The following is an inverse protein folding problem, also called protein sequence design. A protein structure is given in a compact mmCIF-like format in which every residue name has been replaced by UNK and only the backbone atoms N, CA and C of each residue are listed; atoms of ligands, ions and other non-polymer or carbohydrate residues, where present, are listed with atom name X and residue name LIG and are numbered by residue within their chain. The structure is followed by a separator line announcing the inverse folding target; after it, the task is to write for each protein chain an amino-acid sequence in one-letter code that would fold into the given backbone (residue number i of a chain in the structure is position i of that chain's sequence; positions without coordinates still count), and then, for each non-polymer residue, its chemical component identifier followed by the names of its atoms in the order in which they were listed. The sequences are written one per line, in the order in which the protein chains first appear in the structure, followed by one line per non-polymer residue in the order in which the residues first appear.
data_IF_737263861904
#
_entry.id   IF_737263861904
#
_cell.length_a   1.000
_cell.length_b   1.000
_cell.length_c   1.000
_cell.angle_alpha   90.00
_cell.angle_beta   90.00
_cell.angle_gamma   90.00
#
_symmetry.space_group_name_H-M   'P 1'
#
loop_
_entity.id
_entity.type
_entity.pdbx_description
1 polymer ?
#
# COMPACT_ATOMS: atom_id res chain seq x y z
N UNK A 1 27.24 -16.69 -11.19
CA UNK A 1 25.98 -17.33 -11.50
C UNK A 1 25.12 -16.52 -12.06
N UNK A 2 24.57 -16.78 -12.77
CA UNK A 2 23.31 -16.23 -13.57
C UNK A 2 22.28 -14.90 -12.27
N UNK A 3 22.02 -15.48 -11.18
CA UNK A 3 21.81 -14.96 -10.16
C UNK A 3 22.32 -13.59 -9.32
N UNK A 4 23.41 -13.40 -9.48
CA UNK A 4 24.42 -12.95 -8.83
C UNK A 4 24.29 -11.62 -9.79
N UNK A 5 24.18 -11.72 -10.67
CA UNK A 5 24.27 -10.52 -12.00
C UNK A 5 22.87 -10.21 -12.55
N UNK A 6 21.66 -10.72 -11.88
CA UNK A 6 20.62 -10.10 -12.07
C UNK A 6 20.70 -9.42 -10.21
N UNK A 7 21.04 -9.48 -8.91
CA UNK A 7 21.23 -8.93 -8.47
C UNK A 7 22.32 -7.45 -8.59
N UNK A 8 23.07 -7.95 -9.06
CA UNK A 8 23.61 -6.63 -9.63
C UNK A 8 22.66 -5.39 -10.77
N UNK A 9 22.36 -5.99 -11.31
CA UNK A 9 21.62 -5.08 -12.19
C UNK A 9 20.51 -4.19 -11.19
N UNK A 10 19.92 -5.25 -10.55
CA UNK A 10 18.21 -4.42 -10.01
C UNK A 10 19.18 -3.49 -8.85
N UNK A 11 20.44 -3.64 -8.59
CA UNK A 11 21.37 -2.87 -7.26
C UNK A 11 21.49 -1.40 -8.36
N UNK A 12 22.14 -1.72 -9.17
CA UNK A 12 22.16 -0.61 -10.88
C UNK A 12 21.29 0.09 -10.69
N UNK A 13 20.24 -0.15 -10.87
CA UNK A 13 18.92 0.19 -10.89
C UNK A 13 18.19 1.24 -10.05
N UNK A 14 17.78 0.64 -8.61
CA UNK A 14 18.14 1.55 -7.71
C UNK A 14 18.85 2.00 -6.88
N UNK A 15 19.98 2.00 -6.98
CA UNK A 15 21.05 2.90 -6.63
C UNK A 15 21.31 4.30 -7.79
N UNK A 16 20.54 4.21 -8.99
CA UNK A 16 20.49 5.18 -9.92
C UNK A 16 22.10 5.31 -10.73
N UNK A 17 23.01 4.15 -11.00
CA UNK A 17 24.03 3.67 -11.07
C UNK A 17 23.53 3.78 -12.96
N UNK A 18 23.61 4.61 -13.49
CA UNK A 18 23.59 4.39 -15.37
C UNK A 18 24.42 3.87 -16.08
N UNK A 19 25.64 3.70 -16.01
CA UNK A 19 26.62 3.57 -16.62
C UNK A 19 26.41 1.61 -16.62
N UNK A 20 26.41 1.29 -15.12
CA UNK A 20 26.79 0.07 -14.82
C UNK A 20 25.07 -0.57 -15.04
N UNK A 21 24.60 0.28 -15.17
CA UNK A 21 23.00 -0.62 -15.53
C UNK A 21 22.46 -0.95 -16.81
N UNK A 22 23.09 0.54 -17.82
CA UNK A 22 22.95 -0.19 -19.26
C UNK A 22 24.40 -1.08 -19.42
N UNK A 23 25.59 -1.51 -19.17
CA UNK A 23 26.17 -2.32 -19.69
C UNK A 23 25.91 -3.61 -18.99
N UNK A 24 25.15 -3.91 -17.69
CA UNK A 24 24.58 -5.34 -17.26
C UNK A 24 23.55 -5.61 -18.36
N UNK A 25 22.18 -4.55 -17.94
CA UNK A 25 20.90 -4.80 -19.07
C UNK A 25 21.70 -5.47 -20.67
N UNK A 26 22.74 -4.96 -21.45
CA UNK A 26 23.44 -5.58 -22.50
C UNK A 26 23.92 -6.76 -22.42
N UNK A 27 24.72 -7.16 -21.38
CA UNK A 27 25.27 -8.19 -21.08
C UNK A 27 24.18 -9.38 -21.08
N UNK A 28 22.93 -8.87 -20.23
CA UNK A 28 21.78 -9.96 -20.16
C UNK A 28 20.83 -10.04 -21.06
N UNK A 29 20.70 -9.00 -21.62
CA UNK A 29 19.99 -8.62 -22.97
C UNK A 29 18.54 -8.34 -22.74
N UNK A 30 18.43 -7.77 -21.56
CA UNK A 30 17.26 -7.11 -20.72
C UNK A 30 16.80 -5.61 -21.56
N UNK A 31 15.95 -5.57 -21.98
CA UNK A 31 15.34 -4.40 -22.13
C UNK A 31 15.05 -3.52 -20.61
N UNK A 32 15.77 -2.55 -19.97
CA UNK A 32 15.36 -1.74 -19.11
C UNK A 32 14.50 -0.97 -19.14
N UNK A 33 14.52 -0.29 -20.68
CA UNK A 33 13.41 0.49 -20.64
C UNK A 33 11.87 0.17 -21.00
N UNK A 34 11.65 -1.08 -20.83
CA UNK A 34 10.81 -2.02 -21.01
C UNK A 34 9.76 -1.87 -19.35
N UNK A 35 10.79 -1.84 -18.25
CA UNK A 35 10.22 -2.15 -16.66
C UNK A 35 9.43 -0.83 -16.48
N UNK A 36 8.32 -1.38 -16.23
CA UNK A 36 6.99 -0.04 -15.81
C UNK A 36 6.36 -0.61 -14.35
N UNK A 37 6.43 -1.65 -14.24
CA UNK A 37 6.26 -2.20 -12.68
C UNK A 37 7.28 -2.38 -11.87
N UNK A 38 7.72 -2.16 -10.71
CA UNK A 38 8.05 -2.67 -9.22
C UNK A 38 7.45 -3.05 -8.32
N UNK A 39 7.78 -4.34 -7.74
CA UNK A 39 6.67 -5.04 -6.74
C UNK A 39 8.07 -5.57 -5.88
N UNK A 40 7.53 -4.84 -4.10
CA UNK A 40 8.16 -5.09 -3.51
C UNK A 40 7.52 -6.06 -2.61
N UNK A 41 8.24 -7.89 -2.33
CA UNK A 41 7.72 -8.37 -1.21
C UNK A 41 8.14 -8.32 0.22
N UNK A 42 7.26 -7.63 0.86
CA UNK A 42 7.51 -6.78 1.95
C UNK A 42 7.12 -7.61 3.73
N UNK A 43 7.68 -7.71 4.49
CA UNK A 43 7.30 -8.88 5.74
C UNK A 43 7.69 -10.10 5.60
N UNK A 44 8.87 -10.02 4.91
CA UNK A 44 9.48 -12.05 4.87
C UNK A 44 10.65 -12.04 4.99
N UNK A 45 10.81 -12.86 5.40
CA UNK A 45 12.46 -13.04 5.34
C UNK A 45 13.09 -13.18 3.76
N UNK A 46 13.80 -12.34 3.55
CA UNK A 46 14.68 -12.70 2.48
C UNK A 46 15.68 -13.55 2.12
N UNK A 47 16.28 -14.24 3.43
CA UNK A 47 16.98 -15.57 3.13
C UNK A 47 16.18 -17.15 2.52
N UNK A 48 15.07 -16.96 2.81
CA UNK A 48 13.92 -17.94 2.83
C UNK A 48 13.38 -17.74 1.44
N UNK A 49 12.68 -16.47 1.49
CA UNK A 49 11.90 -16.05 0.82
C UNK A 49 12.10 -16.54 -0.99
N UNK A 50 14.06 -16.47 -0.98
CA UNK A 50 14.68 -16.62 -2.95
C UNK A 50 14.06 -17.41 -3.45
N UNK A 51 13.42 -18.72 -2.90
CA UNK A 51 12.93 -19.77 -3.94
C UNK A 51 11.51 -19.24 -4.25
N UNK A 52 11.25 -18.96 -3.52
CA UNK A 52 9.53 -18.21 -3.88
C UNK A 52 9.83 -17.19 -4.88
N UNK A 53 10.63 -16.25 -4.92
CA UNK A 53 11.18 -15.15 -5.98
C UNK A 53 11.61 -16.00 -7.09
N UNK A 54 12.30 -16.73 -7.11
CA UNK A 54 12.23 -17.66 -8.50
C UNK A 54 10.80 -17.94 -9.21
N UNK A 55 10.42 -18.65 -8.25
CA UNK A 55 9.07 -19.28 -9.13
C UNK A 55 8.08 -18.08 -9.07
N UNK A 56 7.66 -17.36 -8.81
CA UNK A 56 7.16 -16.12 -8.79
C UNK A 56 7.50 -15.48 -10.38
N UNK A 57 8.95 -14.81 -10.72
CA UNK A 57 9.68 -14.62 -11.29
C UNK A 57 8.97 -15.65 -12.76
N UNK A 58 9.24 -16.80 -12.84
CA UNK A 58 8.71 -17.67 -13.81
C UNK A 58 7.34 -17.49 -14.07
N UNK A 59 6.57 -17.83 -12.82
CA UNK A 59 4.53 -17.66 -13.28
C UNK A 59 4.65 -16.17 -13.95
N UNK A 60 5.40 -15.04 -13.78
CA UNK A 60 4.65 -13.86 -14.23
C UNK A 60 5.52 -13.82 -15.20
N UNK A 61 6.07 -14.64 -16.29
CA UNK A 61 7.11 -14.88 -17.65
C UNK A 61 5.92 -14.91 -18.38
N UNK A 62 4.75 -15.35 -18.11
CA UNK A 62 3.45 -15.99 -18.89
C UNK A 62 2.80 -14.79 -18.72
N UNK A 63 2.77 -13.98 -18.14
CA UNK A 63 1.94 -12.93 -18.28
C UNK A 63 2.61 -11.03 -18.93
N UNK A 64 3.79 -11.22 -18.93
CA UNK A 64 4.57 -10.19 -18.68
C UNK A 64 5.52 -10.23 -19.71
N UNK A 65 6.26 -9.66 -20.15
CA UNK A 65 7.62 -9.87 -22.02
C UNK A 65 9.03 -10.07 -20.83
N UNK A 66 8.74 -8.60 -19.88
CA UNK A 66 10.54 -9.06 -19.02
C UNK A 66 9.90 -8.59 -17.72
N UNK A 67 10.51 -10.06 -16.98
CA UNK A 67 10.55 -10.31 -15.51
C UNK A 67 11.48 -10.83 -15.16
N UNK A 68 12.19 -10.17 -13.66
CA UNK A 68 13.29 -10.67 -13.21
C UNK A 68 13.62 -9.96 -11.88
N UNK A 69 13.93 -10.67 -10.77
CA UNK A 69 13.82 -10.16 -9.30
C UNK A 69 14.87 -10.68 -8.90
N UNK A 70 15.46 -10.21 -7.93
CA UNK A 70 16.56 -10.28 -7.03
C UNK A 70 15.98 -9.64 -5.38
N UNK A 71 17.18 -9.44 -4.45
CA UNK A 71 17.44 -9.24 -3.22
C UNK A 71 18.15 -7.96 -3.07
N UNK A 72 17.44 -7.09 -2.90
CA UNK A 72 17.90 -5.63 -2.66
C UNK A 72 18.45 -5.19 -1.22
N UNK A 73 19.20 -4.91 -0.54
CA UNK A 73 19.10 -4.48 0.83
C UNK A 73 17.97 -5.54 1.95
N UNK A 74 18.07 -6.41 1.35
CA UNK A 74 17.05 -7.47 2.26
C UNK A 74 16.31 -7.63 2.08
N UNK A 75 15.55 -6.38 0.68
CA UNK A 75 13.85 -6.55 -0.01
C UNK A 75 14.18 -7.17 -0.58
N UNK A 76 13.22 -8.22 -1.19
CA UNK A 76 13.03 -8.85 -2.37
C UNK A 76 11.59 -7.86 -3.33
N UNK A 77 12.56 -8.11 -4.35
CA UNK A 77 12.01 -7.43 -5.53
C UNK A 77 11.67 -7.69 -7.10
N UNK A 78 10.86 -7.33 -7.74
CA UNK A 78 10.61 -7.75 -8.97
C UNK A 78 10.34 -6.59 -9.86
N UNK A 79 11.23 -6.94 -10.87
CA UNK A 79 11.05 -5.88 -12.15
C UNK A 79 10.44 -6.29 -13.31
N UNK A 80 9.39 -5.62 -13.57
CA UNK A 80 8.89 -6.16 -15.21
C UNK A 80 8.03 -5.07 -15.93
N UNK A 81 7.94 -5.68 -17.05
CA UNK A 81 7.24 -4.53 -17.66
C UNK A 81 5.46 -5.05 -17.74
N UNK A 82 4.78 -3.87 -18.04
CA UNK A 82 3.27 -4.24 -18.14
C UNK A 82 2.87 -5.41 -18.05
N UNK A 83 2.26 -6.47 -17.32
CA UNK A 83 1.37 -7.23 -17.69
C UNK A 83 0.39 -7.02 -18.30
N UNK A 84 0.16 -7.93 -19.63
CA UNK A 84 -0.89 -8.60 -20.56
C UNK A 84 -2.42 -8.29 -20.22
N UNK A 85 -2.62 -8.85 -18.92
CA UNK A 85 -3.75 -9.04 -17.89
C UNK A 85 -3.85 -8.18 -16.74
N UNK A 86 -4.46 -7.18 -16.68
CA UNK A 86 -5.31 -6.95 -14.96
C UNK A 86 -5.28 -7.73 -14.15
N UNK A 87 -6.74 -8.38 -14.46
CA UNK A 87 -7.53 -9.25 -13.69
C UNK A 87 -6.27 -10.49 -13.55
N UNK A 88 -5.88 -11.22 -14.56
CA UNK A 88 -4.73 -12.40 -14.09
C UNK A 88 -3.40 -12.08 -13.58
N UNK A 89 -3.16 -10.80 -13.24
CA UNK A 89 -2.43 -10.47 -12.58
C UNK A 89 -2.53 -10.46 -11.14
N UNK A 90 -3.70 -9.76 -11.15
CA UNK A 90 -4.14 -9.42 -9.16
C UNK A 90 -4.72 -10.91 -9.23
N UNK A 91 -5.16 -11.73 -9.65
CA UNK A 91 -5.43 -13.64 -9.48
C UNK A 91 -3.89 -13.87 -8.84
N UNK A 92 -3.18 -13.89 -9.35
CA UNK A 92 -1.73 -14.34 -9.38
C UNK A 92 -0.76 -13.71 -7.90
N UNK A 93 -1.15 -12.23 -8.20
CA UNK A 93 -0.66 -11.84 -6.92
C UNK A 93 -1.16 -12.08 -5.48
N UNK A 94 -2.61 -12.40 -5.77
CA UNK A 94 -3.64 -12.68 -4.18
C UNK A 94 -3.13 -14.39 -4.31
N UNK A 95 -2.98 -15.20 -5.36
CA UNK A 95 -1.91 -16.62 -5.15
C UNK A 95 -0.65 -16.35 -3.91
N UNK A 96 -0.10 -15.40 -4.65
CA UNK A 96 1.33 -15.04 -4.31
C UNK A 96 1.49 -14.99 -2.78
N UNK A 97 0.56 -13.44 -2.09
CA UNK A 97 -0.18 -13.47 -0.72
C UNK A 97 -0.46 -14.63 0.07
N UNK A 98 -1.28 -15.22 -0.40
CA UNK A 98 -1.67 -16.41 0.54
C UNK A 98 -0.89 -17.48 0.69
N UNK A 99 0.08 -17.84 -0.35
CA UNK A 99 1.26 -18.70 -0.12
C UNK A 99 2.31 -17.82 0.77
N UNK A 100 2.66 -16.60 0.59
CA UNK A 100 3.88 -15.94 1.93
C UNK A 100 3.52 -15.70 3.26
N UNK A 101 1.72 -15.45 3.25
CA UNK A 101 1.54 -15.22 4.59
C UNK A 101 1.40 -16.40 5.22
N UNK A 102 0.99 -17.84 4.61
CA UNK A 102 1.27 -19.11 5.17
C UNK A 102 2.67 -19.64 6.45
N UNK A 103 3.49 -18.49 5.67
CA UNK A 103 4.48 -18.57 6.80
C UNK A 103 4.99 -17.30 7.01
N UNK A 104 4.62 -16.57 6.50
CA UNK A 104 4.91 -14.73 7.26
C UNK A 104 3.56 -13.99 7.32
N UNK A 105 2.66 -13.50 8.44
CA UNK A 105 1.67 -13.31 8.40
C UNK A 105 0.97 -11.69 8.56
N UNK A 106 2.54 -11.45 8.32
CA UNK A 106 2.73 -10.02 8.17
C UNK A 106 3.07 -8.97 6.70
N UNK A 107 3.04 -10.34 5.51
CA UNK A 107 3.62 -9.90 4.20
C UNK A 107 2.74 -9.47 3.33
N UNK A 108 3.38 -8.33 2.94
CA UNK A 108 2.54 -7.83 2.23
C UNK A 108 3.27 -7.44 0.32
N UNK A 109 2.48 -7.96 -0.69
CA UNK A 109 3.23 -7.08 -1.62
C UNK A 109 2.83 -5.34 -2.24
N UNK A 110 4.31 -4.89 -2.01
CA UNK A 110 3.60 -3.56 -2.92
C UNK A 110 3.70 -3.57 -3.93
N UNK A 111 3.04 -3.32 -5.29
CA UNK A 111 2.81 -2.68 -6.55
C UNK A 111 2.70 -1.51 -7.34
N UNK A 112 3.73 -0.80 -7.61
CA UNK A 112 4.01 0.31 -7.99
C UNK A 112 3.92 0.00 -9.88
N UNK A 113 3.00 0.89 -10.14
CA UNK A 113 2.83 0.54 -11.74
C UNK A 113 3.01 2.15 -12.39
N UNK A 114 3.19 1.73 -13.82
CA UNK A 114 3.52 3.15 -14.53
C UNK A 114 4.42 4.00 -14.22
N UNK A 115 5.66 3.18 -14.07
CA UNK A 115 6.87 3.63 -14.22
C UNK A 115 7.57 4.33 -15.27
N UNK A 116 7.99 4.72 -16.19
CA UNK A 116 8.07 5.46 -17.23
C UNK A 116 9.49 5.01 -17.32
N UNK A 117 10.73 5.29 -16.86
CA UNK A 117 11.90 4.89 -16.39
C UNK A 117 13.05 4.37 -15.20
N UNK A 118 13.88 3.71 -15.46
CA UNK A 118 14.59 3.57 -14.09
C UNK A 118 14.70 4.69 -12.87
N UNK A 119 14.80 5.78 -13.31
CA UNK A 119 14.88 6.89 -11.68
C UNK A 119 13.60 6.90 -11.22
N UNK A 120 12.51 6.61 -11.43
CA UNK A 120 10.94 5.92 -11.47
C UNK A 120 11.15 4.98 -10.20
N UNK A 121 11.82 3.84 -10.82
CA UNK A 121 11.55 2.95 -9.71
C UNK A 121 12.67 2.77 -8.45
N UNK A 122 13.23 3.87 -8.58
CA UNK A 122 14.26 4.19 -7.88
C UNK A 122 13.43 5.13 -6.55
N UNK A 123 12.72 5.78 -6.82
CA UNK A 123 11.63 6.69 -6.30
C UNK A 123 10.75 5.83 -5.83
N UNK A 124 10.09 4.87 -6.60
CA UNK A 124 9.26 3.94 -5.73
C UNK A 124 9.73 3.40 -4.34
N UNK A 125 11.20 2.58 -4.43
CA UNK A 125 11.26 2.10 -3.59
C UNK A 125 11.72 3.12 -2.42
N UNK A 126 11.86 4.34 -2.86
CA UNK A 126 12.64 5.20 -1.34
C UNK A 126 11.09 5.57 -1.11
N UNK A 127 10.37 5.76 -1.78
CA UNK A 127 8.64 6.06 -1.14
C UNK A 127 7.97 4.71 -0.01
N UNK A 128 8.11 3.79 -0.72
CA UNK A 128 7.81 2.47 -0.04
C UNK A 128 8.65 2.59 1.64
N UNK A 129 9.99 2.56 1.62
CA UNK A 129 10.25 2.54 2.82
C UNK A 129 10.22 3.49 3.63
N UNK A 130 10.02 4.53 3.01
CA UNK A 130 9.21 5.73 3.96
C UNK A 130 8.12 5.70 4.19
N UNK A 131 6.77 5.03 3.59
CA UNK A 131 5.61 5.09 3.95
C UNK A 131 4.82 4.33 3.96
N UNK A 132 6.00 2.78 4.42
CA UNK A 132 5.04 1.57 4.10
C UNK A 132 4.27 1.19 5.71
N UNK A 133 5.33 2.17 6.71
CA UNK A 133 4.47 1.54 7.65
C UNK A 133 3.47 2.49 8.08
N UNK A 134 3.36 3.53 7.58
CA UNK A 134 2.41 4.17 7.86
C UNK A 134 1.07 3.74 7.09
N UNK A 135 1.34 3.20 5.65
CA UNK A 135 0.10 2.34 4.91
C UNK A 135 -0.48 1.47 6.38
N UNK A 136 0.17 0.48 6.46
CA UNK A 136 0.07 -0.63 7.75
C UNK A 136 -0.62 0.11 8.91
N UNK A 137 -0.76 1.67 9.20
CA UNK A 137 -1.44 2.09 10.68
C UNK A 137 -2.36 2.60 9.95
N UNK A 138 -2.94 2.88 9.09
CA UNK A 138 -3.71 3.35 8.35
C UNK A 138 -4.93 2.37 7.72
N UNK A 139 -4.33 1.24 7.37
CA UNK A 139 -4.51 0.25 6.34
C UNK A 139 -4.67 -1.02 6.96
N UNK A 140 -4.74 -1.34 8.27
CA UNK A 140 -3.88 -2.85 8.92
C UNK A 140 -4.48 -3.76 8.03
N UNK A 141 -5.24 -3.80 7.18
CA UNK A 141 -5.97 -5.29 6.48
C UNK A 141 -5.11 -5.61 5.30
N UNK A 142 -4.80 -4.33 4.83
CA UNK A 142 -4.39 -4.31 3.21
C UNK A 142 -3.16 -5.53 3.07
N UNK A 143 -2.98 -6.31 2.42
CA UNK A 143 -2.20 -7.42 1.76
C UNK A 143 -1.49 -6.90 0.86
N UNK A 144 -2.36 -6.20 -0.36
CA UNK A 144 -1.57 -5.96 -1.54
C UNK A 144 -1.69 -3.92 -1.65
N UNK A 145 -0.32 -3.48 -1.51
CA UNK A 145 -0.85 -2.06 -1.41
C UNK A 145 -0.10 -1.26 -2.75
N UNK A 146 -0.77 -0.60 -3.30
CA UNK A 146 -0.73 0.01 -4.46
C UNK A 146 -0.17 1.45 -4.01
N UNK A 147 0.33 2.18 -5.12
CA UNK A 147 1.48 3.60 -5.32
C UNK A 147 0.78 4.63 -4.33
N UNK A 148 -1.00 4.56 -5.09
CA UNK A 148 -1.68 5.86 -4.37
C UNK A 148 -1.90 5.79 -2.75
N UNK A 149 -2.12 4.66 -2.17
CA UNK A 149 -2.20 4.19 -0.96
C UNK A 149 -0.45 5.27 -0.23
N UNK A 150 0.30 4.29 -0.83
CA UNK A 150 1.37 5.47 -0.38
C UNK A 150 1.82 6.89 -0.82
N UNK A 151 1.32 6.86 -1.72
CA UNK A 151 1.30 8.63 -1.93
C UNK A 151 0.38 9.31 -0.55
N UNK A 152 -0.63 8.83 -0.40
CA UNK A 152 -1.75 9.12 0.49
C UNK A 152 -1.31 9.70 2.08
N UNK A 153 -0.54 8.12 2.33
CA UNK A 153 -0.17 8.11 3.33
C UNK A 153 1.15 9.03 3.77
N UNK A 154 2.05 9.23 2.69
CA UNK A 154 2.92 9.92 3.16
C UNK A 154 2.36 11.95 3.03
N UNK A 155 1.50 12.19 2.26
CA UNK A 155 0.59 13.08 2.67
C UNK A 155 -0.22 13.60 3.95
N UNK A 156 -0.68 12.48 4.18
CA UNK A 156 -1.00 12.24 5.57
C UNK A 156 0.18 12.74 6.60
N UNK A 157 0.98 12.20 6.86
CA UNK A 157 2.35 11.99 7.23
C UNK A 157 2.73 13.74 7.58
N UNK A 158 2.65 13.95 6.53
CA UNK A 158 2.93 15.76 6.01
C UNK A 158 2.35 16.42 7.23
N UNK A 159 1.29 16.56 6.81
CA UNK A 159 0.08 16.66 8.10
C UNK A 159 0.51 17.16 9.57
N UNK A 160 0.93 15.69 9.74
CA UNK A 160 0.83 15.92 11.20
C UNK A 160 2.45 15.91 11.19
N UNK A 161 3.10 16.28 10.78
CA UNK A 161 5.00 16.64 10.45
C UNK A 161 5.00 17.99 10.57
N UNK A 162 3.89 19.11 9.56
CA UNK A 162 3.60 20.42 9.85
C UNK A 162 3.25 21.13 11.43
N UNK A 163 3.29 20.20 11.94
CA UNK A 163 3.05 20.93 13.92
C UNK A 163 1.63 20.44 14.12
N UNK A 164 1.22 20.93 15.22
CA UNK A 164 0.17 20.61 16.04
C UNK A 164 -1.10 20.89 15.60
N UNK A 165 -1.04 22.76 15.00
CA UNK A 165 -1.82 23.64 14.34
C UNK A 165 -2.40 22.32 13.22
N UNK A 166 -1.84 22.36 12.27
CA UNK A 166 -1.84 21.29 10.72
C UNK A 166 -2.09 20.14 11.32
N UNK A 167 -1.98 19.20 12.62
CA UNK A 167 -2.69 17.92 12.46
C UNK A 167 -4.02 18.15 12.88
N UNK A 168 -4.34 19.53 13.99
CA UNK A 168 -5.34 19.90 14.40
C UNK A 168 -6.73 19.96 13.08
N UNK A 169 -5.81 21.07 12.58
CA UNK A 169 -7.07 21.23 11.12
C UNK A 169 -7.13 20.14 10.46
N UNK A 170 -6.46 19.06 9.88
CA UNK A 170 -7.13 17.90 9.25
C UNK A 170 -7.64 17.05 10.06
N UNK A 171 -7.92 17.48 11.62
CA UNK A 171 -8.56 16.28 11.97
C UNK A 171 -10.15 16.93 12.22
N UNK A 172 -10.24 18.25 11.43
CA UNK A 172 -11.61 19.13 12.12
C UNK A 172 -13.19 18.60 11.22
N UNK A 173 -13.04 17.87 10.40
CA UNK A 173 -14.11 16.98 9.76
C UNK A 173 -14.87 15.62 10.87
N UNK A 174 -14.10 15.48 11.87
CA UNK A 174 -14.15 14.85 12.69
C UNK A 174 -14.42 15.33 13.87
N UNK A 175 -14.35 16.38 14.27
CA UNK A 175 -14.71 17.11 15.53
C UNK A 175 -15.88 17.63 16.00
N UNK A 176 -16.99 17.16 15.22
CA UNK A 176 -18.23 17.27 15.26
C UNK A 176 -18.30 16.09 16.17
N UNK A 177 -18.00 14.91 15.87
CA UNK A 177 -18.48 13.41 16.19
C UNK A 177 -17.56 13.26 17.40
N UNK A 178 -16.78 14.19 18.13
CA UNK A 178 -16.23 14.33 19.38
C UNK A 178 -17.21 14.61 20.88
N UNK A 179 -17.94 15.44 20.31
CA UNK A 179 -19.24 15.37 21.54
C UNK A 179 -20.58 14.60 21.53
N UNK A 180 -20.26 13.82 20.81
CA UNK A 180 -21.65 12.43 21.23
C UNK A 180 -21.24 12.28 22.48
N UNK A 181 -21.87 11.74 23.27
CA UNK A 181 -21.73 10.53 24.45
C UNK A 181 -21.26 8.79 23.85
N UNK A 182 -21.33 8.70 22.56
CA UNK A 182 -21.14 7.49 21.99
C UNK A 182 -19.50 7.61 20.77
N UNK A 183 -19.15 8.61 21.18
CA UNK A 183 -18.10 9.52 19.77
C UNK A 183 -16.97 8.35 19.29
N UNK A 184 -16.67 7.39 20.60
CA UNK A 184 -15.56 6.15 20.86
C UNK A 184 -16.37 5.10 19.32
N UNK A 185 -17.15 4.98 19.25
CA UNK A 185 -18.07 4.10 18.60
C UNK A 185 -18.42 4.72 16.62
N UNK A 186 -18.93 5.85 17.31
CA UNK A 186 -18.76 7.01 16.18
C UNK A 186 -17.93 7.08 15.34
N UNK A 187 -16.54 7.32 15.81
CA UNK A 187 -15.67 7.40 15.43
C UNK A 187 -14.92 5.76 14.36
N UNK A 188 -14.63 5.06 15.36
CA UNK A 188 -14.59 3.85 14.70
C UNK A 188 -15.18 3.49 13.90
N UNK A 189 -16.66 3.00 13.86
CA UNK A 189 -17.82 3.43 12.53
C UNK A 189 -16.86 4.24 11.31
N UNK A 190 -16.98 5.49 11.25
CA UNK A 190 -16.85 5.90 9.67
C UNK A 190 -15.40 5.56 9.45
N UNK A 191 -14.33 5.59 10.44
CA UNK A 191 -12.84 4.95 10.33
C UNK A 191 -12.91 4.06 9.73
N UNK A 192 -13.79 2.07 9.85
CA UNK A 192 -13.82 1.34 9.41
C UNK A 192 -14.96 1.35 8.16
N UNK A 193 -15.79 1.78 7.87
CA UNK A 193 -16.53 2.52 7.18
C UNK A 193 -15.90 2.82 5.56
N UNK A 194 -15.08 4.11 5.78
CA UNK A 194 -14.58 4.79 4.97
C UNK A 194 -12.95 3.93 4.95
N UNK A 195 -11.98 3.51 5.67
CA UNK A 195 -10.74 3.47 5.40
C UNK A 195 -10.75 2.01 5.01
N UNK A 196 -11.38 0.87 5.90
CA UNK A 196 -11.27 -0.56 5.64
C UNK A 196 -12.21 -1.24 4.88
N UNK A 197 -13.55 -0.80 4.70
CA UNK A 197 -15.07 -1.28 3.87
C UNK A 197 -15.19 -0.70 2.73
N UNK A 198 -14.95 0.35 2.47
CA UNK A 198 -15.05 1.14 1.02
C UNK A 198 -16.32 1.67 0.91
N UNK A 199 -17.10 1.87 2.19
CA UNK A 199 -18.15 2.76 2.27
C UNK A 199 -19.50 1.50 2.37
N UNK A 200 -18.70 0.40 2.14
CA UNK A 200 -19.78 -0.55 2.83
C UNK A 200 -20.37 -0.91 4.02
N UNK A 201 -21.99 -0.86 3.92
CA UNK A 201 -22.76 -1.36 5.44
C UNK A 201 -22.54 -2.39 5.99
N UNK A 202 -22.56 -3.65 4.76
CA UNK A 202 -22.38 -4.87 5.20
C UNK A 202 -21.02 -5.87 5.60
N UNK A 203 -19.69 -5.34 5.00
CA UNK A 203 -18.59 -5.01 5.35
C UNK A 203 -18.27 -4.23 6.25
N UNK A 204 -18.54 -3.59 6.99
CA UNK A 204 -18.77 -2.41 8.53
C UNK A 204 -19.22 -3.15 9.10
N UNK A 205 -20.31 -3.74 8.87
CA UNK A 205 -20.84 -4.88 10.18
C UNK A 205 -20.78 -6.11 10.93
N UNK A 206 -19.92 -6.61 9.38
CA UNK A 206 -18.69 -7.63 9.44
C UNK A 206 -17.34 -7.89 10.15
N UNK A 207 -16.98 -6.52 9.76
CA UNK A 207 -15.66 -5.84 10.48
C UNK A 207 -15.69 -5.68 11.92
N UNK A 208 -16.54 -5.24 12.46
CA UNK A 208 -17.21 -4.80 13.49
C UNK A 208 -18.20 -5.53 14.65
N UNK A 209 -18.37 -6.92 14.48
CA UNK A 209 -19.27 -7.69 14.45
C UNK A 209 -20.43 -7.34 14.59
N UNK A 210 -20.77 -6.61 14.18
CA UNK A 210 -22.04 -5.73 15.07
C UNK A 210 -23.57 -6.14 13.79
N UNK A 211 -24.60 -5.62 13.80
CA UNK A 211 -25.74 -5.82 13.32
C UNK A 211 -25.89 -4.86 12.06
N UNK A 212 -26.29 -4.72 11.06
CA UNK A 212 -26.80 -3.75 9.59
C UNK A 212 -27.51 -2.62 10.45
N UNK A 213 -28.12 -3.09 11.29
CA UNK A 213 -28.96 -2.19 11.17
C UNK A 213 -28.30 -0.92 12.90
N UNK A 214 -27.69 -1.69 13.46
CA UNK A 214 -26.64 -0.83 13.89
C UNK A 214 -26.02 -0.07 13.63
N UNK A 215 -25.11 -0.29 12.19
CA UNK A 215 -24.05 0.68 11.60
C UNK A 215 -25.08 1.26 10.67
N UNK A 216 -26.05 1.14 10.28
CA UNK A 216 -26.88 2.32 9.35
C UNK A 216 -27.47 3.65 10.59
N UNK A 217 -27.97 2.80 11.73
CA UNK A 217 -27.98 3.82 12.93
C UNK A 217 -27.08 4.43 13.13
N UNK A 218 -25.80 4.01 13.23
CA UNK A 218 -24.81 5.11 13.73
C UNK A 218 -24.03 6.02 12.57
N UNK A 219 -24.30 5.56 10.96
CA UNK A 219 -24.25 6.26 10.07
C UNK A 219 -25.46 7.49 9.60
N UNK A 220 -26.62 7.66 10.35
CA UNK A 220 -27.00 8.32 10.88
C UNK A 220 -27.26 9.23 11.49
N UNK A 221 -26.55 9.03 12.26
CA UNK A 221 -26.28 9.50 12.98
C UNK A 221 -25.30 10.68 13.26
N UNK A 222 -24.05 9.76 12.68
CA UNK A 222 -22.80 10.56 11.84
C UNK A 222 -23.53 11.32 11.07
N UNK A 223 -24.32 11.31 9.99
CA UNK A 223 -24.71 11.67 8.79
C UNK A 223 -25.81 13.22 9.90
N UNK A 224 -26.24 13.26 10.37
CA UNK A 224 -27.11 14.36 11.47
C UNK A 224 -26.01 15.20 12.05
N UNK A 225 -24.62 14.68 12.63
CA UNK A 225 -23.34 15.70 13.16
C UNK A 225 -22.63 16.17 11.88
N UNK A 226 -22.33 15.77 10.92
CA UNK A 226 -21.68 16.14 9.84
C UNK A 226 -22.36 17.05 8.97
N UNK A 227 -23.60 16.98 8.94
CA UNK A 227 -24.65 17.74 8.03
C UNK A 227 -24.41 17.10 6.77
N UNK A 228 -23.99 15.99 6.33
CA UNK A 228 -24.20 15.32 4.96
C UNK A 228 -23.61 13.70 5.35
N UNK A 229 -23.94 12.80 4.34
CA UNK A 229 -23.94 11.06 4.61
C UNK A 229 -22.14 11.09 4.22
N UNK A 230 -21.33 10.65 5.26
CA UNK A 230 -20.07 10.13 5.20
C UNK A 230 -19.47 10.04 4.09
N UNK A 231 -20.23 9.12 2.80
CA UNK A 231 -19.89 8.55 1.74
C UNK A 231 -19.87 9.88 0.71
N UNK A 232 -20.50 11.26 0.61
CA UNK A 232 -20.90 12.08 -0.09
C UNK A 232 -19.61 13.13 -0.19
N UNK A 233 -19.19 12.83 -1.87
CA UNK A 233 -17.90 13.83 -2.19
C UNK A 233 -18.94 15.43 -2.59
N UNK A 234 -18.06 16.10 -2.62
CA UNK A 234 -16.68 15.93 -2.29
C UNK A 234 -16.23 15.94 -0.67
N UNK A 235 -17.06 16.02 0.11
CA UNK A 235 -17.00 16.26 1.68
C UNK A 235 -16.09 14.92 1.88
N UNK A 236 -16.73 13.69 1.77
CA UNK A 236 -15.63 12.06 1.99
C UNK A 236 -14.58 12.52 1.85
N UNK A 237 -13.52 13.29 1.28
CA UNK A 237 -12.55 13.56 0.59
C UNK A 237 -10.94 14.07 1.57
N UNK A 238 -12.08 14.74 2.51
CA UNK A 238 -11.72 15.78 3.75
C UNK A 238 -11.79 14.50 4.60
N UNK A 239 -13.17 13.99 4.83
CA UNK A 239 -13.60 12.59 6.14
C UNK A 239 -12.49 11.57 5.88
N UNK A 240 -12.19 11.15 4.57
CA UNK A 240 -11.09 10.07 4.25
C UNK A 240 -9.75 10.62 5.11
N UNK A 241 -9.36 11.70 4.89
CA UNK A 241 -8.14 11.73 5.19
C UNK A 241 -8.07 11.99 6.97
N UNK A 242 -9.17 12.69 7.08
CA UNK A 242 -9.00 13.06 8.75
C UNK A 242 -9.13 12.06 9.18
N UNK A 243 -9.53 10.93 8.71
CA UNK A 243 -9.91 9.17 9.78
C UNK A 243 -8.37 8.67 9.61
N UNK A 244 -7.89 8.76 8.39
CA UNK A 244 -6.37 7.99 8.25
C UNK A 244 -5.40 8.96 8.95
N UNK A 245 -5.32 10.23 9.59
CA UNK A 245 -4.47 11.22 9.91
C UNK A 245 -5.04 10.57 11.70
N UNK A 246 -6.14 10.41 11.77
CA UNK A 246 -6.70 9.80 13.61
C UNK A 246 -5.72 8.89 13.72
N UNK A 247 -6.25 7.86 12.54
CA UNK A 247 -5.26 6.44 12.69
C UNK A 247 -3.89 6.64 12.60
N UNK A 248 -3.44 7.40 12.50
CA UNK A 248 -1.79 7.61 12.38
C UNK A 248 -1.34 8.36 14.16
N UNK A 249 -2.41 9.70 14.81
CA UNK A 249 -1.71 9.83 15.49
C UNK A 249 -2.31 8.21 16.78
N UNK A 250 -2.95 8.45 16.40
CA UNK A 250 -3.26 6.90 17.35
C UNK A 250 -2.51 5.58 17.58
N UNK A 251 -1.92 5.52 16.26
CA UNK A 251 -0.52 4.67 16.46
C UNK A 251 0.66 4.76 17.14
N UNK A 252 0.82 6.69 17.19
CA UNK A 252 2.14 6.99 17.71
C UNK A 252 1.80 7.03 19.11
N UNK A 253 1.15 6.85 19.83
CA UNK A 253 0.62 7.28 21.18
C UNK A 253 0.90 5.57 21.55
N UNK A 254 1.11 4.49 20.89
CA UNK A 254 1.13 3.28 21.26
C UNK A 254 2.67 2.78 21.27
N UNK A 255 3.47 4.07 20.70
CA UNK A 255 5.04 3.66 20.77
C UNK A 255 5.31 4.14 21.88
#
# INVERSE_FOLDING_TARGET
SGTDAVNELVRAILQDEPLRMRRLAGIFHIDIASIHELWLFCGTDAGKVKKHMKEYCELMRQYADTVFGAVFEGMPVMCLSTPHSLRETEKVMMGMIADMRAVWPDAVIVRCCGLNNTTDCRRAYLTVLDALEDVRNIFPDRCLVLQGELEFAAECRKLIDGGEDAAMRSLAPLTALQSDSESGDLLETVCTYLLDCDGSVTKTAGKLFLHRNTIKYRLQRITAMLGHHPAKMPEMMGLYRSAAVYRLLVASKET
#
